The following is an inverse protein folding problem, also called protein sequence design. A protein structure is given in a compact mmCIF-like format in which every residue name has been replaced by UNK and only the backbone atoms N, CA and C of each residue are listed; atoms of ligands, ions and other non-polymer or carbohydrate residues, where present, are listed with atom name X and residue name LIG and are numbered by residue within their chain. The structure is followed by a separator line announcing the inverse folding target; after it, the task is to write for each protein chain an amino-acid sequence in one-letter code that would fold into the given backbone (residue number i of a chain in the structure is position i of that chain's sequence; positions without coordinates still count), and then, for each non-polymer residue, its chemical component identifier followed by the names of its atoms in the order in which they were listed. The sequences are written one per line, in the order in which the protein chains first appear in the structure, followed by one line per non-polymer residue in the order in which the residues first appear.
data_IF_549861964626
#
_entry.id   IF_549861964626
#
_cell.length_a   1.000
_cell.length_b   1.000
_cell.length_c   1.000
_cell.angle_alpha   90.00
_cell.angle_beta   90.00
_cell.angle_gamma   90.00
#
_symmetry.space_group_name_H-M   'P 1'
#
loop_
_entity.id
_entity.type
_entity.pdbx_description
1 polymer ?
#
# COMPACT_ATOMS: atom_id res chain seq x y z
N UNK A 1 10.24 -21.76 48.47
CA UNK A 1 9.73 -20.86 47.66
C UNK A 1 10.43 -20.28 46.74
N UNK A 2 10.39 -20.73 45.51
CA UNK A 2 10.99 -20.18 44.43
C UNK A 2 10.27 -19.29 43.78
N UNK A 3 11.30 -17.86 43.61
CA UNK A 3 10.40 -16.85 42.88
C UNK A 3 10.84 -17.06 41.96
N UNK A 4 10.00 -17.58 40.49
CA UNK A 4 10.02 -17.51 39.01
C UNK A 4 10.35 -15.98 38.57
N UNK A 5 11.54 -15.77 38.25
CA UNK A 5 12.60 -14.83 37.84
C UNK A 5 11.57 -14.08 36.35
N UNK A 6 10.94 -12.92 36.23
CA UNK A 6 10.49 -12.63 34.93
C UNK A 6 11.35 -13.04 33.64
N UNK A 7 10.40 -13.02 33.00
CA UNK A 7 11.32 -13.50 31.31
C UNK A 7 11.94 -12.20 30.59
N UNK A 8 13.57 -12.58 30.26
CA UNK A 8 13.40 -11.02 29.92
C UNK A 8 13.29 -10.68 28.90
N UNK A 9 12.61 -11.83 27.60
CA UNK A 9 11.71 -11.10 26.12
C UNK A 9 10.43 -10.62 26.60
N UNK A 10 10.10 -10.27 27.79
CA UNK A 10 8.80 -10.03 27.71
C UNK A 10 8.78 -8.13 28.49
N UNK A 11 10.03 -8.22 29.53
CA UNK A 11 10.60 -6.83 29.85
C UNK A 11 11.14 -6.00 28.74
N UNK A 12 11.96 -6.57 27.77
CA UNK A 12 12.19 -5.88 26.38
C UNK A 12 10.89 -5.58 25.09
N UNK A 13 9.76 -6.44 24.85
CA UNK A 13 8.74 -6.41 24.33
C UNK A 13 8.26 -4.70 25.11
N UNK A 14 7.73 -5.01 26.55
CA UNK A 14 7.16 -3.96 27.18
C UNK A 14 7.75 -2.53 27.71
N UNK A 15 9.18 -2.37 27.01
CA UNK A 15 9.92 -1.00 27.02
C UNK A 15 9.78 -0.56 25.86
N UNK A 16 9.50 -1.39 25.09
CA UNK A 16 9.77 -0.96 23.08
C UNK A 16 8.53 -0.68 22.95
N UNK A 17 7.55 -1.09 23.64
CA UNK A 17 6.24 -1.02 23.39
C UNK A 17 6.31 0.66 24.68
N UNK A 18 6.32 0.69 25.87
CA UNK A 18 6.48 1.75 26.44
C UNK A 18 7.14 2.83 25.35
N UNK A 19 8.31 2.96 25.02
CA UNK A 19 8.91 4.22 23.84
C UNK A 19 8.20 4.45 23.39
N UNK A 20 7.53 3.26 22.60
CA UNK A 20 6.69 4.37 21.25
C UNK A 20 5.69 4.93 21.59
N UNK A 21 4.65 4.06 22.86
CA UNK A 21 3.09 4.57 23.44
C UNK A 21 3.97 6.08 23.63
N UNK A 22 4.87 6.21 24.52
CA UNK A 22 5.49 7.82 24.61
C UNK A 22 6.08 8.70 23.56
N UNK A 23 6.47 8.06 22.71
CA UNK A 23 6.73 9.05 21.51
C UNK A 23 5.42 9.31 20.62
N UNK A 24 4.76 8.31 20.39
CA UNK A 24 3.19 8.72 20.25
C UNK A 24 2.86 9.55 20.41
N UNK A 25 2.03 9.30 22.01
CA UNK A 25 1.44 9.94 22.52
C UNK A 25 1.44 11.69 22.49
N UNK A 26 3.16 11.63 23.09
CA UNK A 26 3.80 13.32 22.39
C UNK A 26 3.32 13.95 20.87
N UNK A 27 3.40 12.61 20.27
CA UNK A 27 3.10 13.49 18.79
C UNK A 27 2.08 14.12 18.71
N UNK A 28 0.49 13.31 19.40
CA UNK A 28 -0.81 13.49 19.01
C UNK A 28 -1.17 14.60 20.03
N UNK A 29 -0.04 15.17 21.34
CA UNK A 29 -0.44 16.09 22.04
C UNK A 29 -0.03 17.28 21.29
N UNK A 30 1.18 17.50 20.76
CA UNK A 30 1.20 18.40 19.54
C UNK A 30 0.03 18.78 18.78
N UNK A 31 -0.08 17.83 17.81
CA UNK A 31 -1.21 18.39 17.01
C UNK A 31 -2.11 18.57 17.30
N UNK A 32 -2.66 18.05 18.27
CA UNK A 32 -4.09 18.18 19.38
C UNK A 32 -3.89 19.49 19.90
N UNK A 33 -2.72 20.08 19.95
CA UNK A 33 -2.46 22.01 20.74
C UNK A 33 -2.75 22.77 19.51
N UNK A 34 -2.27 22.17 18.78
CA UNK A 34 -2.18 22.81 16.88
C UNK A 34 -3.69 23.06 16.24
N UNK A 35 -4.78 22.20 16.74
CA UNK A 35 -5.98 21.79 15.87
C UNK A 35 -6.95 22.82 16.52
N UNK A 36 -7.70 23.59 15.61
CA UNK A 36 -8.94 23.73 16.31
C UNK A 36 -9.85 22.58 17.27
N UNK A 37 -10.42 23.49 18.36
CA UNK A 37 -11.86 23.20 18.95
C UNK A 37 -12.66 22.29 17.90
N UNK A 38 -12.95 22.56 16.62
CA UNK A 38 -13.92 22.39 15.52
C UNK A 38 -13.12 21.00 14.56
N UNK A 39 -12.10 21.15 14.60
CA UNK A 39 -11.79 20.10 14.54
C UNK A 39 -11.14 18.63 14.87
N UNK A 40 -10.97 19.07 16.27
CA UNK A 40 -10.95 18.13 17.59
C UNK A 40 -12.16 17.83 17.54
N UNK A 41 -13.34 18.03 17.70
CA UNK A 41 -14.76 17.75 17.69
C UNK A 41 -15.16 16.92 16.64
N UNK A 42 -14.41 17.22 15.68
CA UNK A 42 -15.44 16.56 14.04
C UNK A 42 -14.10 15.16 13.85
N UNK A 43 -12.57 15.07 14.34
CA UNK A 43 -12.16 13.92 14.65
C UNK A 43 -12.73 13.30 15.63
N UNK A 44 -12.96 13.75 17.13
CA UNK A 44 -14.28 12.62 17.88
C UNK A 44 -15.08 12.22 17.18
N UNK A 45 -16.17 12.28 16.86
CA UNK A 45 -16.94 12.19 15.28
C UNK A 45 -16.67 10.44 15.07
N UNK A 46 -15.61 10.47 14.79
CA UNK A 46 -15.42 8.74 14.13
C UNK A 46 -15.47 8.08 14.85
N UNK A 47 -16.16 6.83 14.47
CA UNK A 47 -16.73 5.53 15.23
C UNK A 47 -15.78 4.95 16.25
N UNK A 48 -14.07 5.55 15.62
CA UNK A 48 -13.00 4.17 16.51
C UNK A 48 -12.25 5.40 16.78
N UNK A 49 -10.80 5.48 17.47
CA UNK A 49 -10.01 5.89 18.18
C UNK A 49 -9.28 5.61 17.15
N UNK A 50 -8.85 5.05 16.11
CA UNK A 50 -7.80 5.03 14.42
C UNK A 50 -8.48 5.91 13.53
N UNK A 51 -9.67 5.81 13.92
CA UNK A 51 -10.21 7.02 12.64
C UNK A 51 -10.28 8.15 13.39
N UNK A 52 -10.72 8.70 14.35
CA UNK A 52 -10.22 9.90 14.84
C UNK A 52 -8.63 10.17 14.88
N UNK A 53 -7.73 9.81 14.97
CA UNK A 53 -6.39 9.78 14.61
C UNK A 53 -6.17 9.91 13.04
N UNK A 54 -6.48 8.71 12.45
CA UNK A 54 -6.51 9.23 10.83
C UNK A 54 -7.20 10.13 10.00
N UNK A 55 -8.70 10.55 10.86
CA UNK A 55 -8.97 11.66 10.18
C UNK A 55 -8.52 13.51 10.55
N UNK A 56 -7.76 13.17 11.56
CA UNK A 56 -7.01 14.54 12.08
C UNK A 56 -5.77 14.64 10.78
N UNK A 57 -4.87 13.42 10.92
CA UNK A 57 -3.54 13.74 10.44
C UNK A 57 -3.99 13.93 8.50
N UNK A 58 -5.26 13.96 8.33
CA UNK A 58 -5.63 13.96 7.08
C UNK A 58 -6.10 15.53 6.92
N UNK A 59 -6.16 16.63 7.80
CA UNK A 59 -6.55 17.61 7.55
C UNK A 59 -4.98 18.70 7.37
N UNK A 60 -5.02 19.60 6.58
CA UNK A 60 -3.96 20.36 6.30
C UNK A 60 -3.73 21.78 7.80
N UNK A 61 -4.87 21.84 8.22
CA UNK A 61 -4.10 22.94 9.35
C UNK A 61 -3.67 22.11 10.52
N UNK A 62 -3.92 21.12 10.78
CA UNK A 62 -3.21 20.04 12.04
C UNK A 62 -2.11 19.98 12.04
N UNK A 63 -1.64 20.08 10.38
CA UNK A 63 -0.27 19.74 9.44
C UNK A 63 0.47 21.01 9.86
N UNK A 64 0.00 22.57 9.67
CA UNK A 64 0.55 23.80 10.34
C UNK A 64 1.81 23.75 10.87
N UNK A 65 2.52 24.73 10.60
CA UNK A 65 4.36 25.26 10.78
C UNK A 65 4.88 24.77 12.09
N UNK A 66 4.56 23.88 13.30
CA UNK A 66 5.27 23.07 14.24
C UNK A 66 5.19 21.97 13.94
N UNK A 67 4.52 21.28 12.85
CA UNK A 67 5.13 19.67 12.00
C UNK A 67 5.65 19.73 10.95
N UNK A 68 5.92 20.90 10.32
CA UNK A 68 6.83 21.32 9.23
C UNK A 68 8.48 21.25 9.32
N UNK A 69 8.42 21.08 10.88
CA UNK A 69 10.08 21.57 11.58
C UNK A 69 10.24 20.05 11.69
N UNK A 70 9.68 19.28 12.53
CA UNK A 70 9.80 18.08 12.89
C UNK A 70 10.25 16.88 12.13
N UNK A 71 9.07 16.54 10.94
CA UNK A 71 8.85 15.52 10.08
C UNK A 71 8.52 15.71 8.61
N UNK A 72 9.55 15.89 7.88
CA UNK A 72 8.97 16.42 6.14
C UNK A 72 7.92 14.81 5.27
N UNK A 73 8.64 13.97 6.42
CA UNK A 73 7.49 12.63 5.80
C UNK A 73 6.14 12.21 6.22
N UNK A 74 5.25 13.25 7.11
CA UNK A 74 4.13 13.00 7.47
C UNK A 74 3.11 13.21 6.37
N UNK A 75 3.61 14.06 5.19
CA UNK A 75 2.46 14.72 4.21
C UNK A 75 3.21 13.74 2.72
N UNK A 76 4.43 13.44 2.93
CA UNK A 76 4.53 12.24 1.99
C UNK A 76 4.00 10.67 2.39
N UNK A 77 3.70 10.23 3.59
CA UNK A 77 2.97 9.18 4.13
C UNK A 77 1.37 9.23 3.43
N UNK A 78 1.30 10.77 4.04
CA UNK A 78 -0.53 10.99 3.58
C UNK A 78 -1.16 10.77 2.31
N UNK A 79 -0.15 11.58 1.29
CA UNK A 79 -0.10 11.25 -0.46
C UNK A 79 -0.37 9.53 -0.49
N UNK A 80 0.77 9.07 -0.02
CA UNK A 80 1.06 7.74 -0.36
C UNK A 80 -0.20 6.58 -0.47
N UNK A 81 -1.11 7.09 1.48
CA UNK A 81 -2.37 6.26 1.79
C UNK A 81 -3.39 6.62 0.39
N UNK A 82 -3.64 7.43 -0.11
CA UNK A 82 -4.31 8.25 -0.68
C UNK A 82 -4.46 8.15 -1.97
N UNK A 83 -2.95 7.79 -2.59
CA UNK A 83 -2.52 7.09 -3.78
C UNK A 83 -2.67 6.04 -4.19
N UNK A 84 -2.58 4.79 -2.88
CA UNK A 84 -2.70 3.63 -2.74
C UNK A 84 -4.19 3.40 -2.73
N UNK A 85 -5.46 3.93 -2.10
CA UNK A 85 -6.87 3.65 -2.33
C UNK A 85 -7.12 4.42 -3.61
N UNK A 86 -6.51 5.46 -4.12
CA UNK A 86 -6.84 5.36 -5.69
C UNK A 86 -6.99 4.19 -6.70
N UNK A 87 -5.63 3.76 -6.96
CA UNK A 87 -5.09 2.96 -7.23
C UNK A 87 -5.79 1.72 -6.96
N UNK A 88 -6.31 1.02 -6.03
CA UNK A 88 -7.46 -0.27 -5.52
C UNK A 88 -8.47 0.40 -6.26
N UNK A 89 -9.14 1.65 -6.23
CA UNK A 89 -10.44 1.84 -6.95
C UNK A 89 -10.04 1.76 -8.82
N UNK A 90 -9.03 1.76 -8.89
CA UNK A 90 -8.68 2.33 -10.28
C UNK A 90 -8.67 0.49 -10.78
N UNK A 91 -8.40 -0.34 -10.14
CA UNK A 91 -8.01 -1.64 -10.49
C UNK A 91 -9.06 -2.61 -9.96
N UNK A 92 -10.25 -1.65 -9.86
CA UNK A 92 -11.59 -2.16 -9.83
C UNK A 92 -11.74 -3.25 -8.22
N UNK A 93 -11.25 -2.88 -7.36
CA UNK A 93 -10.50 -3.18 -6.06
C UNK A 93 -9.57 -4.27 -5.66
N UNK A 94 -10.00 -5.65 -4.83
CA UNK A 94 -8.91 -6.39 -4.52
C UNK A 94 -9.91 -7.70 -4.61
N UNK A 95 -9.56 -8.96 -4.65
CA UNK A 95 -9.79 -10.42 -4.11
C UNK A 95 -9.11 -10.65 -3.02
N UNK A 96 -9.24 -11.64 -2.09
CA UNK A 96 -8.66 -12.62 -0.99
C UNK A 96 -8.39 -13.61 -1.90
N UNK A 97 -6.65 -14.17 -1.34
CA UNK A 97 -6.67 -15.22 -1.94
C UNK A 97 -7.48 -16.15 -1.65
N UNK A 98 -8.99 -16.55 -1.32
CA UNK A 98 -9.50 -17.54 -0.95
C UNK A 98 -10.74 -17.06 -2.76
N UNK A 99 -10.93 -15.86 -2.92
CA UNK A 99 -11.96 -15.66 -3.80
C UNK A 99 -10.68 -15.69 -5.21
N UNK A 100 -9.70 -14.85 -5.17
CA UNK A 100 -8.77 -15.43 -6.77
C UNK A 100 -8.47 -17.08 -6.74
N UNK A 101 -8.73 -17.86 -5.53
CA UNK A 101 -8.90 -19.22 -5.78
C UNK A 101 -10.18 -19.33 -6.36
N UNK A 102 -11.36 -19.06 -6.16
CA UNK A 102 -12.85 -19.87 -6.68
C UNK A 102 -12.63 -18.98 -8.27
N UNK A 103 -11.68 -17.73 -8.69
CA UNK A 103 -12.07 -17.21 -9.70
C UNK A 103 -11.04 -17.91 -11.07
N UNK A 104 -9.89 -18.47 -10.49
CA UNK A 104 -8.92 -18.88 -10.95
C UNK A 104 -8.89 -21.04 -11.67
N UNK A 105 -10.31 -21.02 -10.29
CA UNK A 105 -10.34 -22.56 -10.54
C UNK A 105 -9.06 -23.62 -9.69
N UNK A 106 -8.35 -22.52 -8.75
CA UNK A 106 -6.64 -23.52 -8.21
C UNK A 106 -7.52 -23.11 -6.62
N UNK A 107 -7.07 -23.95 -5.65
CA UNK A 107 -6.48 -23.77 -4.47
C UNK A 107 -6.06 -22.33 -3.84
N UNK A 108 -6.37 -21.89 -2.60
CA UNK A 108 -5.65 -20.99 -2.07
C UNK A 108 -4.26 -20.67 -1.97
N UNK A 109 -3.74 -22.28 -1.43
CA UNK A 109 -2.39 -22.57 -1.73
C UNK A 109 -1.75 -22.18 -2.81
N UNK A 110 -2.19 -22.59 -3.68
CA UNK A 110 -2.05 -22.35 -5.40
C UNK A 110 -1.88 -21.08 -5.69
N UNK A 111 -2.62 -20.15 -5.13
CA UNK A 111 -2.29 -18.51 -5.31
C UNK A 111 -1.26 -18.10 -4.29
N UNK A 112 -1.09 -18.66 -3.26
CA UNK A 112 -0.31 -17.95 -2.37
C UNK A 112 1.22 -18.77 -3.07
N UNK A 113 1.11 -19.84 -3.61
CA UNK A 113 2.65 -20.49 -4.31
C UNK A 113 2.93 -19.37 -5.64
N UNK A 114 1.96 -19.23 -6.67
CA UNK A 114 2.01 -18.16 -7.91
C UNK A 114 2.72 -16.58 -7.24
N UNK A 115 1.83 -16.49 -6.02
CA UNK A 115 2.26 -15.27 -5.86
C UNK A 115 4.02 -14.62 -5.10
N UNK A 116 3.92 -15.65 -4.51
CA UNK A 116 5.64 -16.22 -4.01
C UNK A 116 6.65 -15.75 -5.14
N UNK A 117 6.17 -17.07 -6.33
CA UNK A 117 7.05 -17.17 -7.64
C UNK A 117 6.43 -15.81 -8.61
N UNK A 118 6.09 -14.45 -8.48
CA UNK A 118 5.95 -13.97 -8.78
C UNK A 118 5.53 -13.82 -9.91
N UNK A 119 4.26 -14.59 -10.05
CA UNK A 119 2.97 -15.13 -11.29
C UNK A 119 1.29 -14.46 -10.91
N UNK A 120 1.31 -13.63 -9.57
CA UNK A 120 0.22 -13.07 -9.35
C UNK A 120 1.18 -11.35 -8.49
N UNK A 121 0.30 -10.59 -8.66
CA UNK A 121 0.60 -9.14 -8.42
C UNK A 121 -0.65 -9.06 -6.84
N UNK A 122 0.10 -9.07 -5.87
CA UNK A 122 -0.57 -9.03 -4.64
C UNK A 122 0.30 -7.67 -3.94
N UNK A 123 -1.17 -6.46 -3.48
CA UNK A 123 -0.50 -5.43 -2.88
C UNK A 123 -0.34 -6.01 -0.83
N UNK A 124 0.35 -5.04 -0.09
CA UNK A 124 0.08 -5.31 1.24
C UNK A 124 -1.58 -4.14 1.71
N UNK A 125 -2.53 -5.32 2.67
CA UNK A 125 -3.34 -4.29 3.42
C UNK A 125 -3.37 -5.10 5.03
N UNK A 126 -2.53 -4.07 5.57
CA UNK A 126 -2.21 -4.46 7.17
C UNK A 126 -1.53 -5.34 7.16
N UNK A 127 -1.68 -6.72 7.95
CA UNK A 127 -1.14 -8.18 7.62
C UNK A 127 -1.26 -9.10 6.65
N UNK A 128 -1.95 -8.90 5.07
CA UNK A 128 -2.69 -9.73 4.64
C UNK A 128 -2.09 -9.19 3.35
N UNK A 129 -2.54 -10.28 2.37
CA UNK A 129 -2.35 -10.12 0.53
C UNK A 129 -3.87 -9.75 0.30
N UNK A 130 -3.44 -8.58 -0.92
CA UNK A 130 -4.71 -8.69 -1.66
C UNK A 130 -4.45 -8.64 -2.83
N UNK A 131 -4.99 -9.19 -3.82
CA UNK A 131 -4.92 -9.23 -5.26
C UNK A 131 -5.62 -8.37 -6.15
N UNK A 132 -5.06 -7.31 -6.67
CA UNK A 132 -5.95 -6.24 -7.60
C UNK A 132 -6.89 -6.95 -8.49
N UNK A 133 -7.82 -6.75 -8.76
CA UNK A 133 -8.79 -7.40 -9.74
C UNK A 133 -8.16 -7.20 -10.88
N UNK A 134 -8.02 -6.30 -11.56
CA UNK A 134 -7.86 -5.66 -12.85
C UNK A 134 -6.57 -6.75 -13.25
N UNK A 135 -5.75 -7.10 -12.63
CA UNK A 135 -4.94 -8.38 -13.28
C UNK A 135 -5.40 -9.81 -14.00
N UNK A 136 -7.31 -10.26 -13.63
CA UNK A 136 -7.34 -11.04 -14.15
C UNK A 136 -8.39 -10.59 -15.11
N UNK A 137 -7.92 -11.63 -16.30
CA UNK A 137 -9.53 -11.50 -17.08
C UNK A 137 -10.02 -13.08 -17.34
N UNK A 138 -11.48 -12.66 -16.81
CA UNK A 138 -12.89 -13.73 -16.87
C UNK A 138 -11.90 -14.81 -15.56
N UNK A 139 -11.46 -15.70 -16.27
CA UNK A 139 -10.78 -17.16 -15.19
C UNK A 139 -9.33 -16.92 -14.92
N UNK A 140 -8.31 -15.83 -16.11
CA UNK A 140 -7.11 -16.42 -16.01
C UNK A 140 -6.39 -15.19 -15.29
N UNK A 141 -5.11 -15.10 -15.56
CA UNK A 141 -4.46 -13.84 -15.29
C UNK A 141 -3.97 -13.24 -16.53
N UNK A 142 -4.17 -11.96 -16.69
CA UNK A 142 -3.55 -11.58 -17.81
C UNK A 142 -1.97 -11.16 -17.93
N UNK A 143 -1.88 -11.80 -19.56
CA UNK A 143 -0.93 -12.30 -20.31
C UNK A 143 0.44 -11.00 -19.70
N UNK A 144 1.52 -11.80 -19.18
CA UNK A 144 2.82 -10.59 -19.21
C UNK A 144 3.17 -9.85 -17.52
N UNK A 145 1.67 -10.35 -17.11
CA UNK A 145 1.84 -9.72 -15.42
C UNK A 145 2.67 -9.90 -14.69
N UNK A 146 3.28 -11.30 -15.46
CA UNK A 146 4.55 -11.79 -14.59
C UNK A 146 6.37 -10.83 -15.13
N UNK A 147 6.06 -10.33 -16.06
CA UNK A 147 7.16 -9.35 -16.49
C UNK A 147 7.21 -8.17 -16.10
N UNK A 148 6.10 -7.56 -15.45
CA UNK A 148 5.81 -6.18 -15.00
C UNK A 148 6.38 -6.48 -13.29
N UNK A 149 5.83 -7.69 -12.58
CA UNK A 149 6.00 -7.47 -11.01
C UNK A 149 7.79 -8.21 -10.86
N UNK A 150 8.35 -8.55 -12.31
CA UNK A 150 9.65 -9.22 -11.83
C UNK A 150 10.50 -7.51 -12.18
N UNK A 151 9.86 -6.80 -13.39
CA UNK A 151 10.84 -5.37 -13.10
C UNK A 151 10.78 -4.28 -12.04
N UNK A 152 8.78 -4.89 -11.54
CA UNK A 152 9.32 -3.73 -10.09
C UNK A 152 9.56 -4.69 -8.88
N UNK A 153 10.42 -5.54 -9.19
CA UNK A 153 10.79 -6.69 -7.94
C UNK A 153 11.30 -5.65 -6.67
N UNK A 154 12.25 -4.68 -7.36
CA UNK A 154 13.31 -4.38 -5.97
C UNK A 154 12.38 -2.87 -5.73
N UNK A 155 11.33 -1.77 -6.18
CA UNK A 155 10.71 -1.43 -6.08
C UNK A 155 9.05 -1.48 -5.65
N UNK A 156 8.81 -2.82 -5.68
CA UNK A 156 7.51 -3.31 -4.92
C UNK A 156 5.97 -3.22 -5.49
N UNK A 157 5.31 -4.44 -5.01
CA UNK A 157 4.38 -4.39 -5.79
C UNK A 157 3.24 -3.16 -6.08
N UNK A 158 3.37 -1.99 -5.00
CA UNK A 158 2.51 -0.80 -5.31
C UNK A 158 2.76 0.09 -6.39
N UNK A 159 4.57 -0.22 -7.20
CA UNK A 159 5.01 0.62 -7.93
C UNK A 159 4.57 -0.13 -9.60
N UNK A 160 4.51 -1.36 -8.96
CA UNK A 160 4.31 -2.44 -10.45
C UNK A 160 2.24 -2.32 -10.78
N UNK A 161 1.47 -1.88 -9.36
CA UNK A 161 0.01 -1.65 -9.90
C UNK A 161 0.23 -0.24 -10.14
N UNK A 162 1.01 0.44 -9.72
CA UNK A 162 0.80 1.96 -10.95
C UNK A 162 1.15 1.73 -12.13
N UNK A 163 2.09 1.29 -12.68
CA UNK A 163 2.27 1.51 -13.94
C UNK A 163 1.40 0.68 -15.07
N UNK A 164 1.09 -0.49 -13.95
CA UNK A 164 -0.16 -0.94 -14.80
C UNK A 164 -1.11 -0.41 -15.11
N UNK A 165 -1.52 0.70 -14.38
CA UNK A 165 -2.62 2.06 -14.41
C UNK A 165 -2.70 2.80 -15.02
N UNK A 166 -1.50 3.67 -14.81
CA UNK A 166 -0.67 4.98 -15.68
C UNK A 166 -0.95 4.77 -17.20
N UNK A 167 -1.61 5.72 -17.27
CA UNK A 167 -1.85 6.13 -19.12
C UNK A 167 -0.58 6.59 -19.93
N UNK A 168 0.17 5.68 -20.60
CA UNK A 168 1.46 5.92 -21.62
C UNK A 168 1.47 6.17 -22.80
N UNK A 169 1.86 7.50 -22.80
CA UNK A 169 2.18 8.12 -24.38
C UNK A 169 2.70 7.41 -25.44
N UNK A 170 3.91 6.31 -24.84
CA UNK A 170 4.78 5.52 -25.78
C UNK A 170 3.51 4.02 -26.23
N UNK A 171 2.46 4.06 -25.24
CA UNK A 171 1.53 3.10 -25.74
C UNK A 171 0.05 3.22 -26.40
N UNK A 172 0.50 5.10 -27.16
CA UNK A 172 -0.66 5.43 -27.93
C UNK A 172 -2.09 5.85 -26.65
N UNK A 173 -1.38 6.64 -25.21
CA UNK A 173 -2.42 7.41 -23.93
C UNK A 173 -3.01 5.69 -23.44
N UNK A 174 -2.81 4.20 -23.68
CA UNK A 174 -3.14 3.53 -23.11
C UNK A 174 -2.35 3.15 -21.89
N UNK A 175 -3.23 2.26 -20.56
CA UNK A 175 -2.22 2.20 -19.75
C UNK A 175 -1.68 0.67 -20.11
N UNK A 176 -0.34 0.20 -19.26
CA UNK A 176 0.21 -0.85 -19.56
C UNK A 176 -0.73 -2.14 -19.29
N UNK A 177 -1.68 -1.94 -18.53
CA UNK A 177 -2.85 -3.20 -18.58
C UNK A 177 -3.48 -3.21 -19.64
N UNK A 178 -3.89 -1.85 -20.67
CA UNK A 178 -4.93 -2.24 -21.55
C UNK A 178 -4.21 -2.71 -22.84
N UNK A 179 -2.88 -2.55 -23.09
CA UNK A 179 -2.11 -3.03 -23.75
C UNK A 179 -1.74 -4.23 -23.77
N UNK A 180 -1.39 -4.82 -22.04
CA UNK A 180 -1.38 -6.44 -22.06
C UNK A 180 -2.69 -7.28 -22.32
N UNK A 181 -4.06 -6.63 -22.03
CA UNK A 181 -5.58 -6.97 -22.55
C UNK A 181 -5.75 -7.17 -23.79
N UNK A 182 -5.37 -6.32 -24.60
CA UNK A 182 -5.52 -5.91 -26.41
C UNK A 182 -3.97 -6.71 -27.08
N UNK A 183 -3.11 -7.77 -26.06
CA UNK A 183 -2.59 -8.91 -26.58
C UNK A 183 -1.42 -8.36 -27.05
N UNK A 184 -0.92 -6.57 -26.70
CA UNK A 184 -0.11 -6.34 -26.78
C UNK A 184 1.00 -6.13 -26.09
N UNK A 185 1.71 -7.25 -25.92
CA UNK A 185 3.06 -7.50 -24.76
C UNK A 185 4.35 -7.01 -25.07
N UNK A 186 4.79 -7.00 -26.11
CA UNK A 186 5.67 -6.83 -26.87
C UNK A 186 5.97 -5.13 -26.31
N UNK A 187 4.99 -4.06 -26.59
CA UNK A 187 4.95 -2.57 -26.29
C UNK A 187 5.08 -2.48 -24.77
N UNK A 188 4.38 -3.10 -24.04
CA UNK A 188 4.86 -3.00 -22.56
C UNK A 188 6.04 -3.23 -22.15
N UNK A 189 6.75 -5.03 -22.86
CA UNK A 189 8.32 -5.12 -22.67
C UNK A 189 9.57 -3.75 -22.99
N UNK A 190 8.83 -2.89 -24.07
CA UNK A 190 9.97 -2.37 -24.76
C UNK A 190 9.57 -0.87 -23.81
N UNK A 191 8.40 -0.62 -23.33
CA UNK A 191 8.17 0.25 -22.43
C UNK A 191 8.69 0.27 -20.83
N UNK A 192 9.13 -1.36 -20.16
CA UNK A 192 9.71 -1.64 -19.11
C UNK A 192 10.89 -1.52 -19.75
N UNK A 193 12.00 -1.66 -20.72
CA UNK A 193 13.21 -1.31 -20.50
C UNK A 193 13.43 0.05 -20.62
N UNK A 194 12.67 0.96 -21.72
CA UNK A 194 12.97 2.31 -21.49
C UNK A 194 13.25 2.40 -20.56
N UNK A 195 12.55 3.02 -19.06
CA UNK A 195 11.89 3.18 -17.85
C UNK A 195 13.26 2.64 -16.61
N UNK A 196 13.83 1.51 -17.50
CA UNK A 196 15.37 0.87 -16.95
C UNK A 196 16.38 1.25 -17.20
N UNK A 197 16.39 2.05 -18.32
CA UNK A 197 17.04 2.82 -18.81
C UNK A 197 17.23 4.31 -18.51
N UNK A 198 16.11 5.07 -18.07
CA UNK A 198 15.88 6.38 -17.38
C UNK A 198 15.70 6.51 -16.29
N UNK A 199 16.16 5.42 -15.17
CA UNK A 199 16.38 5.12 -13.83
C UNK A 199 17.98 5.66 -13.21
N UNK A 200 18.98 5.95 -13.60
CA UNK A 200 19.94 6.65 -13.67
C UNK A 200 20.35 7.91 -13.60
N UNK A 201 19.23 8.55 -14.22
CA UNK A 201 19.36 9.96 -13.75
C UNK A 201 19.19 10.68 -12.53
#
# INVERSE_FOLDING_TARGET
MARTAPNPSSTRSDSLQAAFLRRATSALERMAASASPKTLSDALAAPTDAGSLAWLLSRSEVVGEAVIELDPLVPALARNVEHRKRLIERAGGTLSAEDSGRLLGISRQAVDKRRRSGALLAVRDGSDWRYPACQFDETEVVAGIADVIRAYASAGPWVALDFLLAPDSALGGRSALEALKSGDRDAVLRLLRSEAQDGYA
#
